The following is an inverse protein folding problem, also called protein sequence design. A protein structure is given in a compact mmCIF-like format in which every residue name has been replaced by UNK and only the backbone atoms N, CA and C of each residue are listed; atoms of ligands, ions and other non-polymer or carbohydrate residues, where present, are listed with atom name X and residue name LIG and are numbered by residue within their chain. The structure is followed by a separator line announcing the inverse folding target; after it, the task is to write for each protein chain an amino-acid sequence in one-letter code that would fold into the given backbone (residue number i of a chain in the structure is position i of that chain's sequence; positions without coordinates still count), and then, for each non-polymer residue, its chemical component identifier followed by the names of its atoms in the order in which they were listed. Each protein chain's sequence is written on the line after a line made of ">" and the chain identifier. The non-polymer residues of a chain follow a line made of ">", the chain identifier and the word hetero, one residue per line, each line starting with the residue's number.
data_IF_820186887178
#
_entry.id   IF_820186887178
#
_cell.length_a   1.000
_cell.length_b   1.000
_cell.length_c   1.000
_cell.angle_alpha   90.00
_cell.angle_beta   90.00
_cell.angle_gamma   90.00
#
_symmetry.space_group_name_H-M   'P 1'
#
loop_
_entity.id
_entity.type
_entity.pdbx_description
1 polymer ?
#
# COMPACT_ATOMS: atom_id res chain seq x y z
N UNK A 1 23.37 -7.61 5.27
CA UNK A 1 22.43 -7.38 5.37
C UNK A 1 21.73 -6.99 4.37
N UNK A 2 20.51 -6.75 4.26
CA UNK A 2 19.38 -6.62 2.90
C UNK A 2 19.59 -4.93 2.59
N UNK A 3 20.03 -4.67 1.47
CA UNK A 3 19.70 -3.56 0.52
C UNK A 3 18.56 -2.36 0.68
N UNK A 4 19.09 -1.36 0.68
CA UNK A 4 17.48 -0.71 0.21
C UNK A 4 16.77 -0.73 -0.14
N UNK A 5 16.78 -1.47 -1.62
CA UNK A 5 15.97 -1.95 -2.56
C UNK A 5 15.51 -2.88 -2.42
N UNK A 6 16.06 -4.36 -1.48
CA UNK A 6 15.01 -5.03 -0.71
C UNK A 6 14.40 -5.05 -0.04
N UNK A 7 14.44 -4.56 0.64
CA UNK A 7 13.57 -3.54 1.69
C UNK A 7 12.44 -2.89 1.31
N UNK A 8 12.43 -1.96 0.23
CA UNK A 8 11.36 -1.46 -0.62
C UNK A 8 10.41 -2.47 -1.49
N UNK A 9 11.67 -3.47 -2.39
CA UNK A 9 10.52 -4.19 -2.38
C UNK A 9 9.86 -5.83 -2.11
N UNK A 10 10.02 -5.74 -1.11
CA UNK A 10 9.64 -6.67 -0.10
C UNK A 10 8.33 -6.52 1.04
N UNK A 11 7.25 -6.30 0.48
CA UNK A 11 6.01 -6.34 0.99
C UNK A 11 5.57 -6.41 2.55
N UNK A 12 6.30 -8.06 2.96
CA UNK A 12 5.28 -7.52 4.18
C UNK A 12 7.09 -7.00 5.19
N UNK A 13 7.57 -5.87 4.74
CA UNK A 13 8.80 -4.89 5.44
C UNK A 13 8.63 -3.79 5.27
N UNK A 14 7.79 -3.38 3.76
CA UNK A 14 8.25 -1.78 3.18
C UNK A 14 6.78 -1.03 3.85
N UNK A 15 6.75 -0.22 4.52
CA UNK A 15 6.58 0.64 5.38
C UNK A 15 6.10 2.12 4.47
N UNK A 16 6.94 2.21 3.07
CA UNK A 16 7.05 3.26 2.57
C UNK A 16 7.14 4.55 3.16
N UNK A 17 6.79 5.73 3.43
CA UNK A 17 6.54 6.98 3.84
C UNK A 17 6.27 6.60 5.07
N UNK A 18 6.04 5.85 5.60
CA UNK A 18 5.56 5.39 7.47
C UNK A 18 7.04 5.08 8.31
N UNK A 19 8.24 4.91 7.49
CA UNK A 19 9.44 4.62 8.08
C UNK A 19 9.33 5.80 8.62
N UNK A 20 9.87 5.71 10.18
CA UNK A 20 10.62 7.11 10.85
C UNK A 20 11.82 7.07 10.25
N UNK A 21 12.41 8.35 10.42
CA UNK A 21 13.60 9.30 10.11
C UNK A 21 14.67 8.24 10.63
N UNK A 22 14.20 7.62 12.21
CA UNK A 22 15.50 6.92 12.60
C UNK A 22 15.78 5.35 11.79
N UNK A 23 14.65 5.00 11.70
CA UNK A 23 14.40 3.72 10.75
C UNK A 23 15.26 3.83 9.34
N UNK A 24 14.66 4.92 9.00
CA UNK A 24 15.36 5.43 6.96
C UNK A 24 16.64 5.27 7.39
N UNK A 25 17.70 6.14 8.40
CA UNK A 25 19.29 6.09 8.81
C UNK A 25 19.53 4.85 8.99
N UNK A 26 19.10 4.07 9.51
CA UNK A 26 19.66 2.46 9.84
C UNK A 26 19.36 1.47 8.96
N UNK A 27 18.38 1.30 7.81
CA UNK A 27 18.30 0.93 6.51
C UNK A 27 18.41 1.49 5.32
N UNK A 28 19.21 2.34 6.07
CA UNK A 28 20.13 3.11 4.28
C UNK A 28 18.75 3.23 3.70
N UNK A 29 17.96 4.33 3.90
CA UNK A 29 16.68 4.43 3.38
C UNK A 29 16.77 5.87 3.15
N UNK A 30 17.70 6.98 3.26
CA UNK A 30 17.77 8.36 3.27
C UNK A 30 18.42 8.66 1.38
N UNK A 31 17.40 9.30 0.98
CA UNK A 31 17.50 9.96 -0.64
C UNK A 31 16.28 8.82 -1.50
N UNK A 32 16.20 7.74 -0.89
CA UNK A 32 15.42 6.28 -1.17
C UNK A 32 13.57 6.59 -1.32
N UNK A 33 13.21 7.62 -0.72
CA UNK A 33 11.99 7.73 0.23
C UNK A 33 11.55 9.31 0.04
N UNK A 34 10.35 9.50 -0.51
CA UNK A 34 10.14 11.35 -0.20
C UNK A 34 10.24 11.32 1.18
N UNK A 35 10.69 12.63 1.41
CA UNK A 35 10.90 13.55 2.62
C UNK A 35 10.26 13.29 3.86
N UNK A 36 8.93 13.38 3.41
CA UNK A 36 7.32 13.23 4.34
C UNK A 36 7.17 12.03 5.30
N UNK A 37 7.49 11.86 6.47
CA UNK A 37 7.34 11.08 7.13
C UNK A 37 5.26 10.72 7.42
N UNK A 38 4.96 9.89 7.32
CA UNK A 38 3.07 9.69 7.70
C UNK A 38 3.10 8.37 8.66
N UNK A 39 1.77 8.51 9.40
CA UNK A 39 1.56 7.24 10.04
C UNK A 39 0.31 6.58 9.12
N UNK A 40 0.19 5.83 9.82
CA UNK A 40 -0.39 4.34 8.95
C UNK A 40 -1.69 4.96 8.78
N UNK A 41 -2.17 5.96 9.51
CA UNK A 41 -3.52 6.00 9.66
C UNK A 41 -3.70 7.39 8.13
N UNK A 42 -2.43 8.10 8.22
CA UNK A 42 -2.45 9.41 7.14
C UNK A 42 -2.35 8.31 5.80
N UNK A 43 -1.44 7.15 5.99
CA UNK A 43 -1.61 6.86 4.46
C UNK A 43 -2.41 5.63 4.07
N UNK A 44 -3.36 5.15 5.00
CA UNK A 44 -4.50 4.89 5.05
C UNK A 44 -5.95 5.74 4.51
N UNK A 45 -5.86 6.98 5.00
CA UNK A 45 -6.84 7.87 4.58
C UNK A 45 -6.39 8.35 3.01
N UNK A 46 -5.14 8.09 2.69
CA UNK A 46 -4.37 8.96 1.30
C UNK A 46 -5.00 7.76 0.57
N UNK A 47 -4.95 6.88 0.96
CA UNK A 47 -5.16 5.42 0.18
C UNK A 47 -6.31 5.09 -0.03
N UNK A 48 -7.00 5.61 0.77
CA UNK A 48 -8.92 5.17 0.63
C UNK A 48 -9.85 6.64 -0.67
N UNK A 49 -8.72 7.89 -0.35
CA UNK A 49 -8.75 8.75 -1.42
C UNK A 49 -8.72 8.53 -2.39
N UNK A 50 -7.46 8.24 -2.92
CA UNK A 50 -7.20 7.40 -4.31
C UNK A 50 -7.62 6.10 -4.68
N UNK A 51 -8.24 5.42 -3.74
CA UNK A 51 -9.25 4.29 -4.22
C UNK A 51 -10.36 4.88 -4.53
N UNK A 52 -10.55 5.76 -4.32
CA UNK A 52 -12.06 6.58 -4.52
C UNK A 52 -12.16 7.47 -6.21
N UNK A 53 -10.90 7.76 -6.34
CA UNK A 53 -10.62 8.49 -7.51
C UNK A 53 -10.01 7.11 -8.97
N UNK A 54 -10.90 6.12 -8.45
CA UNK A 54 -11.14 5.11 -9.46
C UNK A 54 -12.22 4.45 -10.26
N UNK A 55 -12.35 4.65 -11.18
CA UNK A 55 -13.72 4.56 -11.93
C UNK A 55 -14.30 3.59 -12.29
N UNK A 56 -13.53 2.60 -12.81
CA UNK A 56 -14.36 0.98 -12.61
C UNK A 56 -13.00 0.11 -11.75
N UNK A 57 -14.28 -1.30 -11.78
CA UNK A 57 -14.02 -2.15 -10.86
C UNK A 57 -12.97 -2.81 -11.35
N UNK A 58 -11.97 -2.64 -12.36
CA UNK A 58 -10.86 -3.26 -12.85
C UNK A 58 -10.05 -2.23 -12.20
N UNK A 59 -10.01 -1.04 -12.51
CA UNK A 59 -9.02 -0.13 -11.95
C UNK A 59 -8.86 -0.30 -10.38
N UNK A 60 -9.71 -0.31 -9.45
CA UNK A 60 -10.05 -0.65 -8.07
C UNK A 60 -9.16 -1.78 -7.66
N UNK A 61 -9.62 -2.75 -8.44
CA UNK A 61 -9.00 -3.97 -8.43
C UNK A 61 -7.41 -3.80 -8.69
N UNK A 62 -7.25 -3.39 -9.48
CA UNK A 62 -5.62 -3.31 -9.89
C UNK A 62 -5.02 -2.24 -8.97
N UNK A 63 -5.49 -1.46 -8.30
CA UNK A 63 -4.87 -0.38 -7.46
C UNK A 63 -4.79 -0.94 -5.66
N UNK A 64 -5.68 -2.05 -5.37
CA UNK A 64 -5.88 -2.78 -4.49
C UNK A 64 -4.63 -3.52 -4.82
N UNK A 65 -4.34 -4.69 -5.54
CA UNK A 65 -3.24 -5.85 -5.89
C UNK A 65 -1.96 -4.95 -6.02
N UNK A 66 -2.14 -3.83 -6.53
CA UNK A 66 -0.94 -3.19 -6.43
C UNK A 66 -0.62 -2.63 -4.92
N UNK A 67 -1.65 -2.23 -4.23
CA UNK A 67 -1.17 -2.36 -2.45
C UNK A 67 -0.85 -3.18 -2.23
N UNK A 68 -1.55 -4.87 -2.09
CA UNK A 68 -1.10 -5.86 -1.95
C UNK A 68 0.48 -6.37 -1.64
N UNK A 69 0.95 -6.11 -3.44
CA UNK A 69 2.11 -6.55 -3.63
C UNK A 69 3.12 -5.31 -3.27
N UNK A 70 3.02 -4.44 -2.57
CA UNK A 70 3.98 -3.35 -2.26
C UNK A 70 3.82 -2.67 -0.81
N UNK A 71 2.94 -2.90 0.01
CA UNK A 71 2.64 -2.90 1.23
C UNK A 71 1.57 -3.70 1.90
N UNK A 72 1.75 -5.17 2.52
CA UNK A 72 1.19 -5.60 3.14
C UNK A 72 0.30 -4.79 4.59
N UNK A 73 1.12 -4.38 5.49
CA UNK A 73 0.59 -3.72 6.28
C UNK A 73 -0.46 -2.71 6.08
N UNK A 74 -0.06 -1.76 5.04
CA UNK A 74 -0.96 -0.82 4.78
C UNK A 74 -2.56 -1.59 3.99
N UNK A 75 -2.58 -2.43 3.23
CA UNK A 75 -3.45 -3.09 2.68
C UNK A 75 -4.41 -3.77 3.88
N UNK A 76 -4.04 -4.42 4.18
CA UNK A 76 -4.75 -5.47 5.38
C UNK A 76 -4.75 -4.06 6.29
N UNK A 77 -4.67 -2.85 6.97
CA UNK A 77 -5.31 -2.10 7.35
C UNK A 77 -5.93 -0.88 7.20
N UNK A 78 -6.25 -0.78 5.60
CA UNK A 78 -6.93 -0.28 4.68
C UNK A 78 -8.36 -1.29 4.76
N UNK A 79 -7.92 -2.45 4.45
CA UNK A 79 -9.24 -3.38 4.12
C UNK A 79 -9.69 -3.85 5.37
N UNK A 80 -9.72 -3.42 6.83
CA UNK A 80 -9.93 -3.60 8.14
C UNK A 80 -11.04 -3.05 7.95
N UNK A 81 -11.47 -1.65 7.64
CA UNK A 81 -12.24 -0.49 7.43
C UNK A 81 -13.29 -0.57 6.29
N UNK A 82 -13.02 -1.15 5.75
CA UNK A 82 -13.90 -1.10 4.35
C UNK A 82 -14.09 -2.63 3.42
N UNK A 83 -14.15 -3.54 4.74
CA UNK A 83 -14.10 -5.09 4.12
C UNK A 83 -15.09 -5.03 3.11
N UNK A 84 -16.45 -5.04 3.85
CA UNK A 84 -17.41 -5.03 2.83
C UNK A 84 -17.81 -4.42 1.29
N UNK A 85 -17.13 -3.02 1.32
CA UNK A 85 -16.91 -2.35 0.12
C UNK A 85 -15.56 -2.81 -0.90
N UNK A 86 -14.37 -3.66 -0.37
CA UNK A 86 -14.01 -3.86 -0.73
C UNK A 86 -13.71 -5.73 -1.76
N UNK A 87 -14.35 -6.47 -0.61
CA UNK A 87 -14.72 -8.02 -0.75
C UNK A 87 -14.79 -8.02 -2.22
N UNK A 88 -16.15 -7.54 -2.80
CA UNK A 88 -16.36 -8.19 -4.13
C UNK A 88 -15.09 -7.29 -5.10
N UNK A 89 -14.46 -6.32 -4.70
CA UNK A 89 -13.50 -6.14 -5.85
C UNK A 89 -12.41 -7.28 -5.75
N UNK A 90 -11.98 -7.41 -4.56
CA UNK A 90 -11.21 -8.62 -4.44
C UNK A 90 -11.08 -9.98 -5.16
N UNK A 91 -12.34 -10.27 -4.54
CA UNK A 91 -12.82 -11.81 -4.24
C UNK A 91 -13.45 -11.93 -5.48
N UNK A 92 -14.31 -11.29 -6.29
CA UNK A 92 -15.32 -11.42 -7.29
C UNK A 92 -14.69 -11.98 -8.75
N UNK A 93 -14.73 -13.26 -9.73
CA UNK A 93 -13.93 -13.89 -10.19
C UNK A 93 -14.45 -13.14 -11.89
N UNK A 94 -16.03 -12.46 -11.65
CA UNK A 94 -16.48 -11.74 -12.48
C UNK A 94 -15.07 -10.84 -13.01
N UNK A 95 -14.46 -10.03 -12.91
CA UNK A 95 -13.33 -9.15 -13.02
C UNK A 95 -12.50 -10.31 -14.12
N UNK A 96 -12.14 -11.16 -13.81
CA UNK A 96 -11.69 -11.91 -14.99
C UNK A 96 -11.97 -12.04 -16.34
N UNK A 97 -13.10 -12.05 -16.73
CA UNK A 97 -14.10 -11.72 -18.14
C UNK A 97 -13.63 -10.37 -19.00
N UNK A 98 -12.50 -9.67 -18.82
CA UNK A 98 -12.33 -8.68 -20.09
C UNK A 98 -10.89 -8.85 -20.43
#
# INVERSE_FOLDING_TARGET
>A
MKTAQEIINNPFINKGTAFTLEERKALKLVGVLPTVVQTLEQQVAQTYQEFQKKVSDLEKRVYLMTLFNTNRTLFYALMSQHVEEFMPIVYDPTVADA
#
